data_IF_142418185593
#
_entry.id   IF_142418185593
#
_cell.length_a   1.000
_cell.length_b   1.000
_cell.length_c   1.000
_cell.angle_alpha   90.00
_cell.angle_beta   90.00
_cell.angle_gamma   90.00
#
_symmetry.space_group_name_H-M   'P 1'
#
loop_
_entity.id
_entity.type
_entity.pdbx_description
1 polymer ?
#
# COMPACT_ATOMS: atom_id res chain seq x y z
N UNK A 1 18.17 -30.29 16.45
CA UNK A 1 18.10 -30.24 14.43
C UNK A 1 17.43 -28.54 14.30
N UNK A 2 18.66 -27.09 13.65
CA UNK A 2 18.10 -26.09 13.05
C UNK A 2 16.87 -26.25 12.41
N UNK A 3 15.98 -25.44 13.04
CA UNK A 3 14.64 -25.43 11.88
C UNK A 3 14.65 -24.63 11.01
N UNK A 4 15.53 -23.74 10.69
CA UNK A 4 15.76 -23.43 9.47
C UNK A 4 16.43 -24.13 8.18
N UNK A 5 17.07 -25.33 8.46
CA UNK A 5 17.38 -26.56 8.13
C UNK A 5 16.75 -27.43 7.60
N UNK A 6 15.64 -27.46 8.15
CA UNK A 6 14.67 -28.79 7.91
C UNK A 6 13.29 -28.12 7.09
N UNK A 7 13.14 -26.88 6.96
CA UNK A 7 12.57 -25.94 6.47
C UNK A 7 13.35 -25.72 4.78
N UNK A 8 14.60 -25.44 4.62
CA UNK A 8 15.16 -25.18 3.96
C UNK A 8 15.01 -26.29 2.99
N UNK A 9 15.14 -27.74 3.61
CA UNK A 9 15.48 -28.80 2.89
C UNK A 9 14.12 -29.12 2.33
N UNK A 10 12.74 -28.84 3.24
CA UNK A 10 11.26 -28.72 2.72
C UNK A 10 10.87 -28.09 1.41
N UNK A 11 11.83 -27.08 1.36
CA UNK A 11 11.38 -26.23 0.44
C UNK A 11 12.10 -26.61 -0.60
N UNK A 12 13.22 -27.07 -0.99
CA UNK A 12 13.94 -27.88 -2.07
C UNK A 12 13.60 -29.17 -2.77
N UNK A 13 12.67 -29.59 -1.47
CA UNK A 13 12.25 -30.66 -2.13
C UNK A 13 10.88 -30.30 -2.42
N UNK A 14 10.45 -29.15 -2.19
CA UNK A 14 9.10 -29.08 -3.19
C UNK A 14 9.40 -27.86 -4.19
N UNK A 15 10.39 -28.16 -4.56
CA UNK A 15 11.07 -26.89 -6.10
C UNK A 15 11.49 -28.53 -6.58
N UNK A 16 12.49 -29.13 -6.51
CA UNK A 16 12.44 -30.22 -6.95
C UNK A 16 11.35 -31.30 -7.66
N UNK A 17 10.33 -31.28 -6.77
CA UNK A 17 8.64 -31.88 -7.57
C UNK A 17 8.58 -31.10 -8.85
N UNK A 18 8.42 -30.00 -8.74
CA UNK A 18 8.34 -28.84 -9.84
C UNK A 18 9.05 -28.69 -11.08
N UNK A 19 10.20 -29.88 -11.15
CA UNK A 19 10.93 -30.03 -12.00
C UNK A 19 11.07 -31.04 -13.14
N UNK A 20 10.90 -30.86 -14.25
CA UNK A 20 11.47 -31.87 -14.95
C UNK A 20 12.84 -32.58 -15.02
N UNK A 21 12.85 -34.18 -15.19
CA UNK A 21 14.09 -34.45 -14.45
C UNK A 21 13.98 -35.16 -16.53
N UNK A 22 15.02 -35.63 -17.09
CA UNK A 22 14.90 -36.56 -17.70
C UNK A 22 16.63 -37.26 -17.73
N UNK A 23 17.07 -38.13 -18.21
CA UNK A 23 18.29 -39.07 -17.85
C UNK A 23 19.63 -38.07 -17.75
N UNK A 24 19.72 -37.14 -18.88
CA UNK A 24 20.84 -36.29 -18.78
C UNK A 24 20.54 -34.85 -18.44
N UNK A 25 18.97 -34.49 -18.15
CA UNK A 25 18.70 -33.09 -18.19
C UNK A 25 17.87 -32.63 -17.36
N UNK A 26 17.90 -31.86 -16.77
CA UNK A 26 17.19 -31.33 -15.74
C UNK A 26 16.54 -29.95 -15.96
N UNK A 27 15.29 -29.67 -16.17
CA UNK A 27 14.61 -28.69 -16.74
C UNK A 27 14.03 -27.72 -15.21
N UNK A 28 13.89 -26.54 -15.14
CA UNK A 28 12.80 -25.95 -14.15
C UNK A 28 12.24 -24.73 -15.19
N UNK A 29 11.09 -24.58 -14.71
CA UNK A 29 10.32 -23.73 -15.86
C UNK A 29 9.71 -23.09 -14.17
N UNK A 30 10.20 -21.39 -14.13
CA UNK A 30 9.50 -20.58 -12.95
C UNK A 30 9.29 -19.22 -13.70
N UNK A 31 8.34 -18.66 -13.33
CA UNK A 31 8.01 -16.85 -13.22
C UNK A 31 9.41 -15.85 -12.89
N UNK A 32 9.73 -14.91 -13.47
CA UNK A 32 10.45 -13.73 -12.85
C UNK A 32 10.26 -12.74 -13.51
N UNK A 33 10.27 -11.37 -12.58
CA UNK A 33 10.00 -10.09 -12.78
C UNK A 33 10.95 -9.68 -13.97
N UNK A 34 10.53 -8.65 -15.13
CA UNK A 34 11.25 -8.61 -16.17
C UNK A 34 12.82 -7.95 -15.81
N UNK A 35 12.86 -7.12 -14.19
CA UNK A 35 14.03 -6.53 -14.20
C UNK A 35 14.92 -7.52 -14.03
N UNK A 36 14.60 -8.83 -13.14
CA UNK A 36 15.66 -9.57 -12.19
C UNK A 36 16.07 -10.42 -13.35
N UNK A 37 15.41 -10.67 -15.01
CA UNK A 37 15.81 -11.35 -16.01
C UNK A 37 17.11 -11.46 -16.18
N UNK A 38 17.50 -9.89 -16.60
CA UNK A 38 19.47 -10.19 -16.83
C UNK A 38 19.77 -10.39 -15.83
N UNK A 39 19.83 -10.36 -14.23
CA UNK A 39 20.34 -11.32 -13.19
C UNK A 39 20.63 -12.43 -13.51
N UNK A 40 19.53 -12.83 -13.77
CA UNK A 40 19.24 -14.75 -14.21
C UNK A 40 20.05 -15.24 -15.29
N UNK A 41 19.97 -14.66 -16.14
CA UNK A 41 21.05 -14.70 -17.65
C UNK A 41 22.90 -14.80 -17.11
N UNK A 42 22.65 -13.34 -16.46
CA UNK A 42 24.16 -13.80 -16.33
C UNK A 42 24.86 -14.39 -15.17
N UNK A 43 23.68 -15.77 -14.64
CA UNK A 43 23.75 -16.58 -13.40
C UNK A 43 24.01 -17.92 -14.81
N UNK A 44 23.29 -17.37 -15.23
CA UNK A 44 23.24 -19.19 -15.83
C UNK A 44 24.69 -19.30 -17.13
N UNK A 45 24.81 -18.04 -17.64
CA UNK A 45 25.94 -17.89 -17.96
C UNK A 45 27.46 -18.43 -17.57
N UNK A 46 27.67 -18.00 -15.93
CA UNK A 46 28.19 -18.44 -15.17
C UNK A 46 28.45 -20.00 -14.89
N UNK A 47 27.69 -20.30 -14.91
CA UNK A 47 26.89 -22.32 -14.48
C UNK A 47 27.20 -22.61 -15.15
N UNK A 48 27.10 -22.13 -16.94
CA UNK A 48 26.71 -23.11 -18.08
C UNK A 48 25.51 -23.31 -18.56
N UNK A 49 24.37 -22.68 -17.62
CA UNK A 49 23.25 -23.01 -17.58
C UNK A 49 22.39 -22.68 -19.58
N UNK A 50 21.88 -23.76 -19.85
CA UNK A 50 20.94 -23.11 -20.86
C UNK A 50 19.96 -22.30 -20.16
N UNK A 51 19.09 -21.56 -20.89
CA UNK A 51 17.86 -20.55 -20.60
C UNK A 51 17.30 -19.79 -21.29
N UNK A 52 15.48 -19.95 -21.29
CA UNK A 52 14.90 -19.76 -22.30
C UNK A 52 14.24 -18.52 -21.62
N UNK A 53 13.85 -17.86 -22.14
CA UNK A 53 13.06 -16.64 -21.49
C UNK A 53 11.68 -16.54 -22.20
N UNK A 54 10.76 -16.72 -22.05
CA UNK A 54 9.23 -16.23 -23.17
C UNK A 54 7.96 -15.28 -21.97
N UNK A 55 7.53 -14.86 -22.86
CA UNK A 55 6.51 -14.06 -22.15
C UNK A 55 5.56 -14.18 -22.11
N UNK A 56 4.25 -14.25 -21.16
CA UNK A 56 3.26 -15.04 -20.57
C UNK A 56 2.35 -14.79 -21.65
N UNK A 57 2.04 -15.68 -21.96
CA UNK A 57 0.69 -16.45 -23.14
C UNK A 57 -0.75 -15.62 -22.60
N UNK A 58 -1.49 -15.11 -23.33
CA UNK A 58 -3.28 -14.93 -23.33
C UNK A 58 -3.47 -15.50 -22.07
N UNK A 59 -3.61 -16.65 -21.90
CA UNK A 59 -4.16 -17.90 -21.30
C UNK A 59 -3.65 -17.91 -20.07
N UNK A 60 -1.88 -17.87 -19.72
CA UNK A 60 -1.39 -17.71 -18.79
C UNK A 60 -1.56 -16.89 -17.26
N UNK A 61 -1.53 -17.68 -16.23
CA UNK A 61 -2.10 -16.92 -15.35
C UNK A 61 -0.49 -16.79 -14.27
N UNK A 62 0.59 -15.64 -14.90
CA UNK A 62 1.56 -15.82 -13.83
C UNK A 62 1.45 -15.23 -12.51
N UNK A 63 2.10 -14.77 -11.50
CA UNK A 63 1.73 -14.53 -10.28
C UNK A 63 2.42 -13.21 -10.30
N UNK A 64 1.07 -12.28 -9.90
CA UNK A 64 1.25 -10.86 -9.29
C UNK A 64 2.15 -10.21 -8.45
N UNK A 65 3.04 -9.47 -9.27
CA UNK A 65 4.56 -8.09 -8.90
C UNK A 65 3.21 -7.11 -9.18
N UNK A 66 3.51 -6.96 -7.91
CA UNK A 66 2.76 -5.09 -7.62
C UNK A 66 4.30 -4.59 -7.12
N UNK A 67 4.84 -3.79 -7.91
CA UNK A 67 5.44 -2.54 -7.55
C UNK A 67 4.79 -1.01 -7.11
N UNK A 68 5.44 -0.68 -6.38
CA UNK A 68 4.45 0.69 -5.79
C UNK A 68 5.36 1.72 -5.38
N UNK A 69 5.34 3.28 -6.39
CA UNK A 69 6.18 4.15 -5.90
C UNK A 69 6.48 4.52 -4.41
N UNK A 70 7.49 4.62 -3.72
CA UNK A 70 7.66 4.83 -1.85
C UNK A 70 6.49 5.50 -1.32
N UNK A 71 5.80 6.81 -2.28
CA UNK A 71 4.96 7.27 -1.40
C UNK A 71 3.44 6.67 -0.59
N UNK A 72 3.05 5.95 -1.69
CA UNK A 72 2.04 5.01 -1.85
C UNK A 72 2.11 3.60 -1.41
N UNK A 73 3.23 2.79 -1.13
CA UNK A 73 3.79 2.17 -0.74
C UNK A 73 3.39 1.42 -0.06
N UNK A 74 2.07 1.86 1.17
CA UNK A 74 1.22 1.23 2.01
C UNK A 74 0.35 0.63 1.94
N UNK A 75 -0.21 1.59 0.63
CA UNK A 75 -1.70 1.70 -0.33
C UNK A 75 -1.47 -0.48 -0.84
N UNK A 76 -0.19 -0.50 -1.15
CA UNK A 76 -0.07 -1.62 -1.64
C UNK A 76 -0.60 -3.40 -0.50
N UNK A 77 0.11 -2.43 1.03
CA UNK A 77 -0.16 -3.69 1.92
C UNK A 77 -1.46 -3.43 2.55
N UNK A 78 -2.40 -2.56 2.18
CA UNK A 78 -3.80 -2.85 2.46
C UNK A 78 -4.54 -3.13 1.34
N UNK A 79 -4.26 -3.38 0.01
CA UNK A 79 -5.21 -3.94 -0.82
C UNK A 79 -4.42 -5.71 -0.62
N UNK A 80 -3.29 -5.90 -0.95
CA UNK A 80 -2.97 -7.72 -0.46
C UNK A 80 -3.83 -7.45 1.05
N UNK A 81 -3.68 -6.90 1.97
CA UNK A 81 -4.45 -7.51 3.42
C UNK A 81 -6.09 -7.98 2.84
N UNK A 82 -7.09 -7.69 1.51
CA UNK A 82 -8.05 -8.50 1.15
C UNK A 82 -8.10 -9.22 0.27
N UNK A 83 -7.14 -8.94 -0.91
CA UNK A 83 -6.91 -9.57 -2.09
C UNK A 83 -6.38 -8.65 -2.93
N UNK A 84 -5.08 -10.03 -3.38
CA UNK A 84 -3.60 -9.22 -4.65
C UNK A 84 -4.21 -9.58 -6.01
N UNK A 85 -4.20 -8.63 -6.17
CA UNK A 85 -5.34 -7.88 -7.71
C UNK A 85 -4.52 -8.97 -8.84
N UNK A 86 -5.14 -9.70 -9.67
CA UNK A 86 -4.69 -10.06 -10.81
C UNK A 86 -4.08 -9.54 -11.81
N UNK A 87 -3.20 -10.47 -11.93
CA UNK A 87 -1.91 -9.77 -13.11
C UNK A 87 -2.38 -8.92 -14.04
N UNK A 88 -3.28 -9.05 -14.67
CA UNK A 88 -4.01 -8.24 -16.07
C UNK A 88 -5.07 -7.08 -15.21
N UNK A 89 -4.88 -7.17 -13.80
CA UNK A 89 -6.31 -5.95 -13.53
C UNK A 89 -5.46 -4.59 -13.29
N UNK A 90 -6.10 -3.70 -13.18
CA UNK A 90 -5.45 -2.07 -12.94
C UNK A 90 -4.97 -2.20 -10.97
N UNK A 91 -4.30 -1.67 -11.00
CA UNK A 91 -4.03 -1.60 -9.86
C UNK A 91 -4.49 -0.79 -8.66
N UNK A 92 -6.05 -1.21 -7.84
CA UNK A 92 -6.31 -0.16 -6.68
C UNK A 92 -5.61 0.45 -5.70
N UNK A 93 -4.58 0.02 -5.64
CA UNK A 93 -3.62 0.68 -4.30
C UNK A 93 -3.50 1.90 -4.17
N UNK A 94 -3.35 2.85 -5.18
CA UNK A 94 -3.03 4.03 -4.94
C UNK A 94 -4.76 4.85 -4.72
N UNK A 95 -5.86 4.49 -5.60
CA UNK A 95 -7.03 5.07 -5.15
C UNK A 95 -7.57 4.20 -3.34
N UNK A 96 -7.36 2.76 -2.96
CA UNK A 96 -7.45 2.90 -1.44
C UNK A 96 -6.91 3.49 -0.80
N UNK A 97 -5.56 4.12 -1.06
CA UNK A 97 -4.73 4.84 -0.05
C UNK A 97 -5.34 6.10 0.26
N UNK A 98 -5.74 6.49 -0.98
CA UNK A 98 -5.88 8.04 -1.37
C UNK A 98 -7.83 8.11 -0.26
N UNK A 99 -8.66 6.99 -0.58
CA UNK A 99 -9.67 7.05 -0.45
C UNK A 99 -9.48 6.65 1.15
N UNK A 100 -8.80 5.69 2.12
CA UNK A 100 -8.81 5.48 2.59
C UNK A 100 -7.64 6.77 3.55
N UNK A 101 -7.14 7.76 3.15
CA UNK A 101 -6.68 8.82 3.97
C UNK A 101 -7.66 9.56 4.27
N UNK A 102 -8.46 10.01 3.22
CA UNK A 102 -10.12 10.73 3.24
C UNK A 102 -11.19 10.26 4.22
N UNK A 103 -11.54 9.25 4.30
CA UNK A 103 -11.97 8.30 4.71
C UNK A 103 -11.99 8.49 6.71
N UNK A 104 -10.68 8.08 6.98
CA UNK A 104 -9.85 8.42 8.13
C UNK A 104 -9.81 9.54 8.73
N UNK A 105 -9.94 10.42 8.19
CA UNK A 105 -9.91 11.95 8.10
C UNK A 105 -11.61 12.69 8.44
N UNK A 106 -12.59 11.89 7.71
CA UNK A 106 -14.01 12.39 8.00
C UNK A 106 -14.32 11.56 9.50
N UNK A 107 -13.79 10.61 9.40
CA UNK A 107 -13.87 9.67 10.96
C UNK A 107 -13.99 10.80 12.08
N UNK A 108 -12.11 10.89 11.99
CA UNK A 108 -11.77 11.49 13.09
C UNK A 108 -12.09 12.67 13.10
N UNK A 109 -12.02 13.77 12.35
CA UNK A 109 -13.36 14.83 12.07
C UNK A 109 -12.53 16.15 12.91
N UNK A 110 -11.47 15.90 13.43
CA UNK A 110 -10.62 17.10 14.61
C UNK A 110 -9.26 17.29 14.33
N UNK A 111 -9.28 18.30 14.35
CA UNK A 111 -7.51 19.07 14.22
C UNK A 111 -7.32 18.65 15.23
N UNK A 112 -7.13 18.73 16.91
CA UNK A 112 -6.70 18.97 18.12
C UNK A 112 -6.04 17.14 17.72
N UNK A 113 -7.38 16.35 17.46
CA UNK A 113 -7.03 14.93 17.86
C UNK A 113 -5.77 14.73 16.40
N UNK A 114 -6.23 14.81 15.21
CA UNK A 114 -5.27 14.80 14.33
C UNK A 114 -3.43 15.72 14.84
N UNK A 115 -3.47 16.92 15.02
CA UNK A 115 -2.43 17.02 15.78
C UNK A 115 -1.78 16.52 17.06
N UNK A 116 -2.25 15.91 17.91
CA UNK A 116 -1.59 15.02 18.79
C UNK A 116 -0.88 13.31 17.75
N UNK A 117 -1.75 13.31 16.94
CA UNK A 117 -1.09 11.99 16.61
C UNK A 117 0.17 12.24 15.46
N UNK A 118 -0.10 13.73 15.12
CA UNK A 118 1.04 14.37 13.84
C UNK A 118 2.36 14.61 15.21
N UNK A 119 2.29 14.69 16.59
CA UNK A 119 3.24 14.88 17.72
C UNK A 119 3.48 13.62 17.34
N UNK A 120 2.96 12.73 17.80
CA UNK A 120 3.49 11.02 18.20
C UNK A 120 4.19 10.64 16.71
N UNK A 121 3.82 11.10 15.20
CA UNK A 121 4.69 10.81 14.64
C UNK A 121 5.83 11.37 14.47
N UNK A 122 5.95 13.23 14.83
CA UNK A 122 7.31 13.48 15.12
C UNK A 122 7.89 12.67 15.75
N UNK A 123 7.37 12.07 17.59
CA UNK A 123 8.30 11.84 18.41
C UNK A 123 8.89 10.23 17.76
N UNK A 124 8.34 9.62 16.88
CA UNK A 124 8.40 8.50 16.19
C UNK A 124 9.26 8.32 14.98
N UNK A 125 9.82 9.66 14.48
CA UNK A 125 10.14 9.37 13.11
C UNK A 125 11.36 9.09 12.68
N UNK A 126 12.45 9.17 13.88
CA UNK A 126 13.77 8.63 13.70
C UNK A 126 13.62 6.95 13.81
N UNK A 127 12.85 6.64 14.40
CA UNK A 127 12.51 4.96 14.64
C UNK A 127 11.42 4.41 12.96
N UNK A 128 10.50 5.23 12.70
CA UNK A 128 10.00 4.74 10.87
C UNK A 128 10.82 5.27 9.91
N UNK A 129 12.21 5.82 9.85
CA UNK A 129 12.86 6.08 9.37
C UNK A 129 14.32 4.97 8.77
N UNK A 130 13.49 3.95 9.56
CA UNK A 130 15.62 3.09 10.01
C UNK A 130 15.26 1.50 8.67
N UNK A 131 13.86 1.37 8.27
CA UNK A 131 13.76 0.16 7.27
C UNK A 131 12.78 0.68 6.27
N UNK A 132 12.82 0.14 4.96
CA UNK A 132 11.77 0.31 3.82
C UNK A 132 10.73 0.01 4.10
N UNK A 133 10.48 -1.10 5.20
CA UNK A 133 8.82 -1.47 5.36
C UNK A 133 8.34 -0.03 6.46
N UNK A 134 9.41 0.33 7.30
CA UNK A 134 9.04 1.46 8.03
C UNK A 134 8.83 3.01 7.23
N UNK A 135 9.44 3.24 6.61
CA UNK A 135 9.10 4.60 5.65
C UNK A 135 8.03 4.67 5.00
N UNK A 136 7.15 2.85 3.78
CA UNK A 136 6.07 2.79 3.90
C UNK A 136 4.86 3.49 4.89
N UNK A 137 5.03 2.99 6.38
CA UNK A 137 4.16 3.58 7.49
C UNK A 137 4.58 4.67 7.71
N UNK A 138 5.32 5.06 7.70
CA UNK A 138 5.37 6.75 8.20
C UNK A 138 5.11 7.78 7.17
N UNK A 139 4.69 7.56 5.72
CA UNK A 139 4.41 8.11 4.49
C UNK A 139 2.29 7.47 4.77
N UNK A 140 2.07 6.80 5.17
CA UNK A 140 0.79 6.34 5.19
C UNK A 140 0.74 7.65 6.42
N UNK A 141 1.05 7.42 8.07
CA UNK A 141 0.94 8.07 8.49
C UNK A 141 0.51 9.45 8.52
N UNK A 142 1.78 9.88 8.27
CA UNK A 142 1.52 11.37 7.26
C UNK A 142 0.75 11.53 6.30
N UNK A 143 0.52 11.16 5.74
CA UNK A 143 -1.35 11.33 4.93
C UNK A 143 -2.09 11.07 5.71
N UNK A 144 -2.48 10.61 6.82
CA UNK A 144 -3.23 10.65 7.40
C UNK A 144 -3.44 11.70 8.52
N UNK A 145 -2.52 11.94 9.04
CA UNK A 145 -2.34 13.20 9.86
C UNK A 145 -2.61 14.44 8.86
N UNK A 146 -2.05 14.69 7.99
CA UNK A 146 -2.32 16.09 6.92
C UNK A 146 -3.37 16.02 6.51
N UNK A 147 -4.32 14.92 5.54
CA UNK A 147 -5.74 14.80 5.97
C UNK A 147 -6.97 14.79 6.47
N UNK A 148 -6.22 14.38 7.67
CA UNK A 148 -7.27 15.02 9.30
C UNK A 148 -7.26 16.09 9.58
N UNK A 149 -5.92 16.59 9.62
CA UNK A 149 -5.47 18.05 10.05
C UNK A 149 -6.41 18.77 8.72
N UNK A 150 -6.28 19.00 7.91
CA UNK A 150 -7.08 19.60 6.73
C UNK A 150 -8.55 19.35 6.95
N UNK A 151 -9.16 17.85 6.93
CA UNK A 151 -10.56 18.09 7.38
C UNK A 151 -11.03 18.64 8.19
N UNK A 152 -10.35 18.24 9.67
CA UNK A 152 -10.07 18.83 11.13
C UNK A 152 -10.53 20.58 11.30
N UNK A 153 -9.93 21.00 10.10
CA UNK A 153 -9.80 22.81 9.97
C UNK A 153 -10.98 23.64 8.93
N UNK A 154 -11.44 22.18 7.91
CA UNK A 154 -12.65 22.41 7.11
C UNK A 154 -13.58 22.76 8.29
N UNK A 155 -13.60 21.36 9.10
CA UNK A 155 -14.96 21.07 9.75
C UNK A 155 -14.67 22.52 10.72
N UNK A 156 -13.70 22.69 11.61
CA UNK A 156 -13.48 23.36 12.62
C UNK A 156 -13.81 22.98 14.01
N UNK A 157 -13.47 21.87 14.14
CA UNK A 157 -13.57 21.00 15.11
C UNK A 157 -12.04 20.87 15.93
N UNK A 158 -11.60 21.20 17.14
CA UNK A 158 -10.61 21.35 17.87
C UNK A 158 -10.72 20.99 19.31
N UNK A 159 -10.23 19.49 19.74
CA UNK A 159 -10.51 18.82 20.79
C UNK A 159 -12.04 18.67 21.14
N UNK A 160 -12.83 18.60 20.03
CA UNK A 160 -14.03 18.57 20.42
C UNK A 160 -14.70 20.02 20.73
N UNK A 161 -14.20 21.14 20.68
CA UNK A 161 -14.23 22.62 21.28
C UNK A 161 -14.66 23.19 19.63
N UNK A 162 -15.81 23.74 19.21
CA UNK A 162 -15.98 24.59 18.27
C UNK A 162 -15.28 26.40 18.40
N UNK A 163 -14.46 26.74 17.77
CA UNK A 163 -13.87 27.94 18.61
C UNK A 163 -14.92 29.36 17.85
N UNK A 164 -15.02 29.70 18.63
CA UNK A 164 -16.10 31.06 19.05
C UNK A 164 -16.05 32.11 17.40
N UNK A 165 -17.63 32.36 16.84
CA UNK A 165 -17.57 33.14 15.82
C UNK A 165 -16.26 34.40 15.56
N UNK A 166 -15.64 34.82 16.89
CA UNK A 166 -14.71 36.11 16.34
C UNK A 166 -13.53 35.96 16.16
N UNK A 167 -12.86 34.48 15.85
CA UNK A 167 -11.79 34.01 15.63
C UNK A 167 -11.30 33.94 14.31
N UNK A 168 -9.90 34.28 13.70
CA UNK A 168 -9.53 34.12 12.04
C UNK A 168 -9.99 32.76 11.28
N UNK A 169 -10.30 31.56 12.58
CA UNK A 169 -10.20 29.94 12.33
C UNK A 169 -11.51 30.00 12.22
N UNK A 170 -12.51 30.78 12.74
CA UNK A 170 -14.00 30.31 12.00
C UNK A 170 -14.26 30.84 10.62
N UNK A 171 -13.58 32.08 10.51
CA UNK A 171 -13.97 32.29 8.85
C UNK A 171 -13.84 31.48 7.57
N UNK A 172 -12.43 30.33 7.90
CA UNK A 172 -12.19 29.07 7.17
C UNK A 172 -13.46 27.88 7.41
N UNK A 173 -14.37 28.37 8.62
CA UNK A 173 -15.01 26.97 8.65
C UNK A 173 -16.19 27.02 7.12
N UNK A 174 -16.11 25.81 6.26
CA UNK A 174 -16.82 25.88 5.02
C UNK A 174 -18.13 24.80 5.18
N UNK A 175 -17.59 24.21 6.08
CA UNK A 175 -18.64 22.71 6.35
C UNK A 175 -18.85 22.67 7.86
N UNK A 176 -20.38 23.37 7.99
CA UNK A 176 -20.66 23.10 9.60
C UNK A 176 -21.53 21.80 9.80
N UNK A 177 -20.50 21.13 10.55
CA UNK A 177 -20.48 19.49 11.06
C UNK A 177 -22.71 19.65 11.34
N UNK A 178 -23.03 20.20 12.01
CA UNK A 178 -24.87 20.71 12.21
C UNK A 178 -25.47 20.74 11.24
N UNK A 179 -25.01 20.97 9.44
CA UNK A 179 -25.84 20.76 8.93
C UNK A 179 -26.05 19.83 7.91
N UNK A 180 -27.06 18.94 8.41
CA UNK A 180 -26.92 17.29 8.08
C UNK A 180 -27.09 17.50 6.56
N UNK A 181 -27.95 18.54 6.10
CA UNK A 181 -27.86 18.17 4.58
C UNK A 181 -26.26 18.31 3.73
N UNK A 182 -25.88 18.93 3.97
CA UNK A 182 -24.18 19.19 3.24
C UNK A 182 -23.36 17.98 3.81
N UNK A 183 -23.46 17.07 4.82
CA UNK A 183 -22.71 16.31 5.27
C UNK A 183 -23.65 14.56 4.10
N UNK A 184 -24.86 14.84 3.93
CA UNK A 184 -25.58 13.79 3.27
C UNK A 184 -25.19 14.49 1.27
N UNK A 185 -24.69 15.40 1.32
CA UNK A 185 -24.75 15.52 -0.11
C UNK A 185 -22.97 14.96 -0.72
N UNK A 186 -22.09 15.49 0.80
CA UNK A 186 -20.81 15.26 0.58
C UNK A 186 -20.44 13.72 0.40
N UNK A 187 -21.09 13.11 1.19
CA UNK A 187 -21.21 11.34 1.62
C UNK A 187 -21.93 10.82 0.26
N UNK A 188 -22.70 11.44 -0.60
CA UNK A 188 -23.37 10.93 -1.64
C UNK A 188 -22.20 11.66 -2.85
N UNK A 189 -21.49 12.62 -3.13
CA UNK A 189 -20.83 12.95 -3.97
C UNK A 189 -19.40 12.40 -4.02
N UNK A 190 -18.65 11.66 -2.74
CA UNK A 190 -18.01 11.17 -2.48
C UNK A 190 -18.10 9.28 -3.47
N UNK A 191 -19.40 9.05 -2.58
CA UNK A 191 -19.87 7.73 -3.63
C UNK A 191 -19.98 7.85 -5.09
N UNK A 192 -20.17 8.72 -5.96
CA UNK A 192 -20.41 8.91 -7.28
C UNK A 192 -18.97 8.96 -7.62
N UNK A 193 -18.02 9.51 -7.04
CA UNK A 193 -16.56 9.44 -7.41
C UNK A 193 -16.13 8.46 -7.34
N UNK A 194 -15.92 7.69 -6.42
CA UNK A 194 -15.63 6.67 -6.43
C UNK A 194 -16.23 5.13 -7.31
N UNK A 195 -17.29 5.49 -7.75
CA UNK A 195 -18.02 4.54 -8.61
C UNK A 195 -17.60 4.99 -9.84
N UNK A 196 -17.19 6.14 -10.11
CA UNK A 196 -16.87 6.11 -11.34
C UNK A 196 -15.60 6.62 -11.77
#
# INVERSE_FOLDING_TARGET
QNLNQLEDKALLNSALNQTYDADQIFVCQAWTPQPDVSRLQAYARTHGLAMVVENPDSRDTPPTFIENPEPVGAGKDLVSFYMTPGYRSWDPSATVFISFSIFFAMILSDAGYAALLGLLLLFMWRSLSRTPTSLKYRNLFLALVLASTVWGILVGSYFGIQPGPETLVAKVKIFDINNSENMILLSILIGVIHVL
#
